data_IF_805293390094
#
_entry.id   IF_805293390094
#
_cell.length_a   1.000
_cell.length_b   1.000
_cell.length_c   1.000
_cell.angle_alpha   90.00
_cell.angle_beta   90.00
_cell.angle_gamma   90.00
#
_symmetry.space_group_name_H-M   'P 1'
#
loop_
_entity.id
_entity.type
_entity.pdbx_description
1 polymer ?
#
# COMPACT_ATOMS: atom_id res chain seq x y z
N UNK A 1 38.14 -33.69 -1.92
CA UNK A 1 37.29 -33.20 -2.79
C UNK A 1 36.23 -33.82 -2.13
N UNK A 2 35.86 -33.73 -0.93
CA UNK A 2 34.04 -34.45 -0.71
C UNK A 2 33.80 -33.69 0.81
N UNK A 3 33.90 -32.31 0.84
CA UNK A 3 33.28 -31.54 1.95
C UNK A 3 32.55 -30.44 0.98
N UNK A 4 32.63 -30.48 -0.36
CA UNK A 4 31.68 -29.21 -0.64
C UNK A 4 30.00 -29.44 -1.04
N UNK A 5 29.70 -31.24 -1.46
CA UNK A 5 28.66 -31.51 -1.42
C UNK A 5 27.64 -31.62 -0.33
N UNK A 6 28.69 -31.70 0.88
CA UNK A 6 27.18 -32.12 2.42
C UNK A 6 26.80 -30.69 2.24
N UNK A 7 27.55 -29.44 2.46
CA UNK A 7 26.59 -28.14 2.92
C UNK A 7 25.72 -27.87 1.79
N UNK A 8 25.89 -27.89 0.32
CA UNK A 8 24.86 -27.75 -0.55
C UNK A 8 23.44 -28.84 -0.13
N UNK A 9 23.51 -29.86 -0.15
CA UNK A 9 23.02 -30.89 -0.08
C UNK A 9 21.99 -30.66 1.56
N UNK A 10 22.40 -30.21 2.59
CA UNK A 10 21.75 -29.63 3.58
C UNK A 10 21.38 -28.35 3.71
N UNK A 11 21.78 -27.74 2.88
CA UNK A 11 21.06 -26.36 2.74
C UNK A 11 19.71 -26.55 1.77
N UNK A 12 20.01 -27.46 0.77
CA UNK A 12 18.88 -27.71 0.31
C UNK A 12 17.74 -28.14 0.53
N UNK A 13 17.91 -29.21 1.70
CA UNK A 13 16.90 -29.95 2.49
C UNK A 13 16.31 -28.69 3.42
N UNK A 14 17.52 -28.25 4.28
CA UNK A 14 16.45 -26.86 4.33
C UNK A 14 15.84 -26.15 3.86
N UNK A 15 15.78 -25.68 2.68
CA UNK A 15 15.22 -24.54 2.17
C UNK A 15 13.72 -25.32 1.76
N UNK A 16 13.80 -26.50 1.24
CA UNK A 16 12.77 -27.21 1.00
C UNK A 16 11.45 -27.65 2.03
N UNK A 17 12.35 -27.80 3.74
CA UNK A 17 11.54 -27.78 4.73
C UNK A 17 10.82 -26.62 5.18
N UNK A 18 11.73 -25.51 4.97
CA UNK A 18 10.70 -24.06 5.26
C UNK A 18 9.97 -24.24 3.96
N UNK A 19 10.38 -24.50 2.53
CA UNK A 19 9.16 -24.04 2.23
C UNK A 19 7.60 -25.14 2.31
N UNK A 20 7.92 -26.14 2.54
CA UNK A 20 6.81 -27.45 2.80
C UNK A 20 6.28 -26.76 4.29
N UNK A 21 6.80 -26.14 5.39
CA UNK A 21 6.09 -25.15 6.29
C UNK A 21 5.37 -24.42 5.95
N UNK A 22 5.67 -23.48 5.38
CA UNK A 22 5.27 -22.30 4.61
C UNK A 22 3.78 -22.38 3.91
N UNK A 23 4.30 -24.06 2.79
CA UNK A 23 3.08 -24.19 2.03
C UNK A 23 1.30 -24.59 3.27
N UNK A 24 0.73 -23.77 2.46
CA UNK A 24 -0.73 -23.82 2.99
C UNK A 24 -1.42 -24.83 1.96
N UNK A 25 -1.68 -26.10 2.89
CA UNK A 25 -2.74 -27.14 1.60
C UNK A 25 -4.03 -26.64 1.24
N UNK A 26 -4.47 -25.51 1.30
CA UNK A 26 -5.54 -25.28 0.66
C UNK A 26 -5.01 -24.38 -0.67
N UNK A 27 -3.91 -23.60 -0.80
CA UNK A 27 -2.99 -22.97 -1.62
C UNK A 27 -2.97 -24.27 -2.85
N UNK A 28 -2.40 -25.27 -2.24
CA UNK A 28 -2.35 -26.83 -3.07
C UNK A 28 -3.53 -26.88 -3.88
N UNK A 29 -4.82 -27.47 -2.80
CA UNK A 29 -6.05 -27.68 -3.20
C UNK A 29 -6.74 -27.01 -4.17
N UNK A 30 -6.06 -25.73 -4.65
CA UNK A 30 -6.85 -24.71 -5.69
C UNK A 30 -5.17 -24.03 -6.71
N UNK A 31 -4.73 -25.55 -6.95
CA UNK A 31 -3.45 -24.91 -7.28
C UNK A 31 -2.81 -23.45 -7.68
N UNK A 32 -2.80 -22.22 -6.34
CA UNK A 32 -2.49 -21.42 -6.61
C UNK A 32 -1.04 -21.84 -5.83
N UNK A 33 -0.31 -20.96 -7.06
CA UNK A 33 1.52 -20.74 -6.61
C UNK A 33 1.36 -19.93 -4.99
N UNK A 34 2.38 -20.84 -4.67
CA UNK A 34 2.34 -20.16 -3.08
C UNK A 34 3.40 -18.78 -2.95
N UNK A 35 4.02 -18.78 -3.73
CA UNK A 35 4.67 -17.33 -4.72
C UNK A 35 4.24 -16.48 -5.79
N UNK A 36 3.10 -16.55 -5.50
CA UNK A 36 2.14 -15.77 -7.07
C UNK A 36 1.60 -14.85 -6.06
N UNK A 37 1.10 -14.02 -7.11
CA UNK A 37 0.17 -13.29 -5.98
C UNK A 37 -1.69 -13.08 -5.35
N UNK A 38 -1.92 -14.44 -5.74
CA UNK A 38 -3.73 -15.09 -5.17
C UNK A 38 -3.33 -15.46 -3.77
N UNK A 39 -2.18 -15.85 -3.66
CA UNK A 39 -1.51 -16.70 -2.06
C UNK A 39 -2.01 -15.77 -1.15
N UNK A 40 -1.03 -14.39 -0.95
CA UNK A 40 -1.68 -13.69 0.23
C UNK A 40 -3.16 -13.34 0.13
N UNK A 41 -4.04 -13.53 -1.11
CA UNK A 41 -5.39 -13.17 -0.66
C UNK A 41 -5.97 -14.53 -0.09
N UNK A 42 -5.73 -15.66 -0.61
CA UNK A 42 -5.96 -16.87 0.16
C UNK A 42 -5.68 -16.95 2.10
N UNK A 43 -4.37 -16.75 1.75
CA UNK A 43 -4.13 -16.41 3.25
C UNK A 43 -4.51 -15.37 4.19
N UNK A 44 -5.11 -14.13 3.57
CA UNK A 44 -6.08 -13.48 3.85
C UNK A 44 -7.29 -13.60 4.39
N UNK A 45 -8.30 -14.53 3.73
CA UNK A 45 -9.49 -15.04 3.59
C UNK A 45 -9.38 -16.33 4.57
N UNK A 46 -8.20 -16.71 4.88
CA UNK A 46 -8.28 -17.78 5.64
C UNK A 46 -7.98 -17.37 6.97
N UNK A 47 -7.45 -16.75 7.24
CA UNK A 47 -7.34 -16.02 8.14
C UNK A 47 -8.82 -14.78 8.88
N UNK A 48 -9.48 -14.41 8.09
CA UNK A 48 -10.69 -13.72 8.56
C UNK A 48 -11.51 -14.44 8.58
N UNK A 49 -11.87 -15.62 8.15
CA UNK A 49 -12.61 -16.85 8.53
C UNK A 49 -12.10 -17.89 9.72
N UNK A 50 -10.87 -18.07 10.28
CA UNK A 50 -10.44 -18.48 11.47
C UNK A 50 -9.41 -17.59 12.20
N UNK A 51 -9.76 -16.49 12.85
CA UNK A 51 -9.32 -15.58 13.55
C UNK A 51 -7.77 -16.56 14.32
N UNK A 52 -8.39 -17.26 15.39
CA UNK A 52 -7.48 -17.99 15.72
C UNK A 52 -6.45 -18.71 15.24
N UNK A 53 -6.36 -18.94 14.02
CA UNK A 53 -5.41 -19.80 13.24
C UNK A 53 -4.28 -19.14 13.74
N UNK A 54 -2.97 -19.50 14.44
CA UNK A 54 -1.72 -18.47 14.77
C UNK A 54 -0.93 -18.78 13.75
N UNK A 55 -1.38 -20.42 12.71
CA UNK A 55 -0.19 -20.93 11.77
C UNK A 55 -0.51 -19.94 10.43
N UNK A 56 -2.01 -19.79 10.26
CA UNK A 56 -1.89 -18.98 9.30
C UNK A 56 -1.90 -17.19 9.18
N UNK A 57 -1.73 -16.76 10.71
CA UNK A 57 -1.07 -15.66 10.64
C UNK A 57 0.10 -15.64 10.82
N UNK A 58 0.88 -16.64 11.16
CA UNK A 58 2.61 -16.67 10.98
C UNK A 58 2.90 -16.55 9.13
N UNK A 59 2.18 -17.32 8.51
CA UNK A 59 1.97 -17.64 7.31
C UNK A 59 2.04 -16.53 6.40
N UNK A 60 0.97 -15.84 6.70
CA UNK A 60 0.71 -14.51 6.10
C UNK A 60 1.59 -13.47 6.30
N UNK A 61 2.26 -13.38 7.91
CA UNK A 61 3.50 -12.20 8.34
C UNK A 61 4.78 -13.27 7.04
N UNK A 62 4.99 -13.85 6.86
CA UNK A 62 6.16 -14.56 6.71
C UNK A 62 6.38 -14.06 4.59
N UNK A 63 4.89 -14.34 4.22
CA UNK A 63 4.55 -14.30 2.97
C UNK A 63 4.82 -12.40 2.60
N UNK A 64 4.19 -11.80 3.92
CA UNK A 64 4.87 -10.37 3.26
C UNK A 64 6.01 -9.68 3.47
N UNK A 65 6.55 -10.66 4.81
CA UNK A 65 8.20 -10.30 4.47
C UNK A 65 8.95 -10.57 3.47
N UNK A 66 8.65 -11.92 3.17
CA UNK A 66 9.78 -12.84 1.68
C UNK A 66 9.22 -11.64 0.29
N UNK A 67 7.79 -11.00 0.48
CA UNK A 67 7.59 -10.55 -0.70
C UNK A 67 8.11 -8.83 -0.57
N UNK A 68 8.37 -8.30 0.66
CA UNK A 68 9.21 -6.77 0.61
C UNK A 68 7.73 -5.76 1.03
N UNK A 69 6.47 -6.63 1.20
CA UNK A 69 4.93 -5.66 1.17
C UNK A 69 5.26 -4.99 2.37
N UNK A 70 5.74 -3.89 2.75
CA UNK A 70 6.10 -3.36 3.71
C UNK A 70 4.37 -3.16 4.63
N UNK A 71 3.49 -2.29 3.96
CA UNK A 71 2.19 -2.22 4.57
C UNK A 71 1.17 -3.52 4.91
N UNK A 72 1.22 -4.39 4.54
CA UNK A 72 0.72 -5.69 4.46
C UNK A 72 1.55 -6.52 5.69
N UNK A 73 2.65 -6.18 6.06
CA UNK A 73 3.80 -6.88 6.86
C UNK A 73 3.35 -5.77 8.26
N UNK A 74 3.50 -4.98 8.32
CA UNK A 74 2.82 -4.09 9.42
C UNK A 74 1.46 -4.61 9.52
N UNK A 75 0.54 -4.55 8.66
CA UNK A 75 -0.45 -5.16 9.41
C UNK A 75 -0.88 -6.37 9.54
N UNK A 76 -0.34 -7.56 9.22
CA UNK A 76 -0.48 -8.74 9.53
C UNK A 76 0.44 -8.73 10.67
N UNK A 77 1.22 -8.18 11.13
CA UNK A 77 1.93 -8.32 12.94
C UNK A 77 1.00 -7.70 13.65
N UNK A 78 0.75 -6.42 13.25
CA UNK A 78 -0.76 -5.62 14.05
C UNK A 78 -2.30 -6.76 14.38
N UNK A 79 -2.63 -7.71 13.50
CA UNK A 79 -3.36 -8.59 13.34
C UNK A 79 -3.03 -9.87 14.26
N UNK A 80 -1.91 -9.90 14.44
CA UNK A 80 -1.46 -11.38 15.23
C UNK A 80 -1.05 -10.28 16.32
N UNK A 81 -1.14 -9.55 16.93
CA UNK A 81 -1.06 -8.88 18.11
C UNK A 81 -1.88 -8.28 18.53
N UNK A 82 -3.43 -8.61 17.58
CA UNK A 82 -4.86 -7.51 18.01
C UNK A 82 -5.06 -9.36 18.92
N UNK A 83 -4.91 -10.44 17.93
CA UNK A 83 -5.67 -11.57 18.02
C UNK A 83 -4.65 -12.53 19.31
N UNK A 84 -3.58 -12.03 19.89
CA UNK A 84 -2.74 -12.63 20.91
C UNK A 84 -3.02 -12.00 22.20
N UNK A 85 -3.97 -11.20 21.86
CA UNK A 85 -4.56 -10.03 23.13
C UNK A 85 -3.60 -9.96 24.59
N UNK A 86 -2.17 -9.86 24.25
CA UNK A 86 -1.48 -9.88 25.27
C UNK A 86 -0.72 -11.05 25.29
N UNK A 87 -0.82 -12.52 24.91
CA UNK A 87 -0.30 -13.77 25.30
C UNK A 87 0.25 -13.90 24.21
N UNK A 88 1.82 -14.71 24.58
CA UNK A 88 2.60 -14.83 23.54
C UNK A 88 3.55 -13.73 23.11
N UNK A 89 4.28 -12.68 24.47
CA UNK A 89 4.66 -11.33 24.08
C UNK A 89 6.35 -12.04 23.66
N UNK A 90 6.68 -13.35 23.80
CA UNK A 90 7.98 -13.41 23.50
C UNK A 90 7.79 -13.43 22.01
N UNK A 91 7.06 -14.69 21.39
CA UNK A 91 6.84 -15.08 20.25
C UNK A 91 6.52 -13.03 18.96
N UNK A 92 5.63 -12.30 19.75
CA UNK A 92 5.44 -11.07 19.14
C UNK A 92 7.02 -10.58 19.23
N UNK A 93 7.73 -10.36 20.09
CA UNK A 93 8.90 -9.53 20.33
C UNK A 93 9.55 -9.85 19.18
N UNK A 94 10.10 -11.35 19.38
CA UNK A 94 10.51 -12.14 18.38
C UNK A 94 10.36 -11.89 16.34
N UNK A 95 9.63 -11.41 16.25
CA UNK A 95 8.65 -11.29 14.97
C UNK A 95 8.96 -9.74 14.87
N UNK A 96 8.67 -8.99 15.53
CA UNK A 96 8.80 -7.73 15.41
C UNK A 96 10.74 -7.90 15.21
N UNK A 97 11.49 -8.22 16.22
CA UNK A 97 12.58 -7.81 15.56
C UNK A 97 13.60 -8.08 14.44
N UNK A 98 12.86 -9.81 13.76
CA UNK A 98 13.34 -9.91 12.79
C UNK A 98 12.76 -9.44 11.35
N UNK A 99 10.80 -8.53 11.64
CA UNK A 99 10.65 -7.72 10.63
C UNK A 99 11.41 -6.08 10.58
N UNK A 100 12.46 -6.10 11.88
CA UNK A 100 12.92 -4.93 12.14
C UNK A 100 12.67 -4.00 10.77
N UNK A 101 13.93 -4.80 10.03
CA UNK A 101 14.31 -4.23 8.79
C UNK A 101 13.42 -3.97 7.51
N UNK A 102 12.50 -4.35 7.30
CA UNK A 102 11.14 -4.15 6.92
C UNK A 102 10.10 -3.19 6.96
N UNK A 103 10.24 -2.76 8.27
CA UNK A 103 9.42 -1.56 9.03
C UNK A 103 9.29 0.05 8.96
N UNK A 104 9.42 0.78 8.97
CA UNK A 104 9.28 2.30 8.95
C UNK A 104 9.86 2.18 10.65
N UNK A 105 10.68 3.49 11.29
CA UNK A 105 10.63 3.83 12.63
C UNK A 105 9.13 4.24 12.87
N UNK A 106 8.62 4.84 12.08
CA UNK A 106 6.75 5.13 12.83
C UNK A 106 6.41 3.42 13.13
N UNK A 107 5.74 2.37 12.01
CA UNK A 107 5.21 0.93 12.06
C UNK A 107 5.58 0.54 13.21
N UNK A 108 6.96 0.09 13.58
CA UNK A 108 7.70 -0.52 14.52
C UNK A 108 7.44 0.14 16.12
N UNK A 109 7.31 1.42 15.89
CA UNK A 109 7.16 2.21 17.49
C UNK A 109 5.29 1.83 17.53
N UNK A 110 4.52 2.22 16.50
CA UNK A 110 3.34 1.14 16.79
C UNK A 110 2.92 0.01 17.12
N UNK A 111 3.38 -0.75 16.68
CA UNK A 111 3.33 -2.18 17.39
C UNK A 111 3.89 -2.06 18.42
N UNK A 112 4.19 -1.98 19.49
CA UNK A 112 5.26 -2.02 21.01
C UNK A 112 4.47 -1.18 21.67
N UNK A 113 3.58 -0.32 21.12
CA UNK A 113 2.62 0.87 21.80
C UNK A 113 1.26 -0.17 22.41
N UNK A 114 1.17 -0.30 23.90
CA UNK A 114 -0.21 -0.17 23.49
C UNK A 114 -1.53 0.58 24.09
N UNK A 115 -2.38 0.03 23.70
CA UNK A 115 -3.95 0.88 23.66
C UNK A 115 -4.24 0.88 22.35
N UNK A 116 -5.26 2.12 22.09
CA UNK A 116 -5.52 2.40 20.25
C UNK A 116 -4.41 2.41 19.31
N UNK A 117 -4.46 1.29 18.07
CA UNK A 117 -3.56 1.10 17.25
C UNK A 117 -3.80 1.78 15.73
N UNK A 118 -3.11 2.50 15.02
CA UNK A 118 -3.18 3.08 13.79
C UNK A 118 -3.53 1.76 12.84
N UNK A 119 -4.26 1.55 12.46
CA UNK A 119 -5.03 0.25 11.60
C UNK A 119 -4.35 1.12 10.03
N UNK A 120 -4.04 0.50 9.18
CA UNK A 120 -4.01 0.65 7.86
C UNK A 120 -4.82 -0.33 6.70
N UNK A 121 -5.56 -0.02 5.53
CA UNK A 121 -6.33 -0.84 4.33
C UNK A 121 -6.24 -2.19 4.56
N UNK A 122 -4.94 -2.88 5.04
CA UNK A 122 -4.55 -4.18 4.76
C UNK A 122 -5.06 -4.55 6.43
N UNK A 123 -4.89 -4.00 7.47
CA UNK A 123 -5.58 -4.60 8.48
C UNK A 123 -6.50 -5.11 8.59
N UNK A 124 -6.99 -6.51 9.35
CA UNK A 124 -8.34 -7.39 9.11
C UNK A 124 -8.92 -7.15 10.53
N UNK A 125 -8.08 -7.00 11.66
CA UNK A 125 -9.09 -6.73 12.80
C UNK A 125 -8.54 -5.10 13.59
N UNK A 126 -9.29 -5.15 13.97
CA UNK A 126 -9.16 -3.68 14.99
C UNK A 126 -9.80 -4.29 16.38
N UNK A 127 -9.06 -3.70 17.33
CA UNK A 127 -9.96 -3.74 18.87
C UNK A 127 -11.10 -2.58 18.60
N UNK A 128 -12.13 -2.86 19.29
CA UNK A 128 -13.19 -2.35 18.73
C UNK A 128 -13.19 -0.93 18.92
N UNK A 129 -13.89 -0.18 17.40
CA UNK A 129 -14.20 0.85 17.45
C UNK A 129 -14.14 1.96 18.98
N UNK A 130 -12.98 2.79 19.18
CA UNK A 130 -13.68 4.50 19.61
C UNK A 130 -13.39 4.68 18.22
N UNK A 131 -14.76 5.31 17.74
CA UNK A 131 -14.55 6.36 16.66
C UNK A 131 -13.55 7.86 16.79
N UNK A 132 -12.12 7.34 16.34
CA UNK A 132 -11.24 8.99 16.45
C UNK A 132 -12.37 9.49 15.55
N UNK A 133 -13.09 10.46 15.71
CA UNK A 133 -13.46 11.75 14.39
C UNK A 133 -12.28 12.72 14.06
N UNK A 134 -11.53 12.23 13.73
CA UNK A 134 -10.10 12.74 13.46
C UNK A 134 -10.30 12.45 11.78
N UNK A 135 -11.35 12.88 11.40
CA UNK A 135 -11.97 13.32 9.82
C UNK A 135 -10.73 13.56 8.70
N UNK A 136 -9.38 14.61 9.25
CA UNK A 136 -8.54 14.68 8.84
C UNK A 136 -7.25 14.64 9.37
N UNK A 137 -6.40 13.87 9.77
CA UNK A 137 -5.01 14.07 10.29
C UNK A 137 -4.33 14.74 9.20
N UNK A 138 -3.67 15.75 9.05
CA UNK A 138 -2.91 16.71 8.18
C UNK A 138 -1.43 15.83 8.27
N UNK A 139 -0.69 14.92 7.96
CA UNK A 139 0.06 14.18 7.97
C UNK A 139 1.21 15.01 7.45
N UNK A 140 1.80 16.06 7.83
CA UNK A 140 3.17 16.95 7.92
C UNK A 140 4.11 15.89 7.09
N UNK A 141 3.82 16.24 5.94
CA UNK A 141 4.87 14.76 5.33
C UNK A 141 5.99 15.06 5.39
N UNK A 142 7.15 13.82 6.08
CA UNK A 142 8.19 13.37 5.59
C UNK A 142 7.89 13.12 3.69
N UNK A 143 8.84 14.05 3.24
CA UNK A 143 9.18 13.75 1.81
C UNK A 143 9.67 12.85 1.32
N UNK A 144 8.33 12.06 1.16
CA UNK A 144 8.75 11.01 0.43
C UNK A 144 8.59 11.66 -0.77
N UNK A 145 9.53 11.75 -1.80
CA UNK A 145 9.22 12.16 -3.00
C UNK A 145 8.32 12.12 -4.32
N UNK A 146 7.31 11.47 -3.86
CA UNK A 146 6.39 10.43 -4.58
C UNK A 146 6.66 11.59 -6.32
N UNK A 147 6.97 10.84 -7.70
CA UNK A 147 7.01 10.70 -8.67
C UNK A 147 5.60 10.55 -9.29
N UNK A 148 4.84 12.29 -8.86
CA UNK A 148 2.89 11.68 -9.11
C UNK A 148 2.92 11.25 -10.44
N UNK A 149 4.17 11.92 -11.43
CA UNK A 149 3.98 11.41 -12.83
C UNK A 149 3.83 9.74 -12.78
N UNK A 150 4.45 9.27 -12.23
CA UNK A 150 5.02 8.33 -12.63
C UNK A 150 3.44 6.90 -12.15
N UNK A 151 3.13 7.65 -10.51
CA UNK A 151 1.74 7.34 -9.94
C UNK A 151 0.79 7.24 -11.01
N UNK A 152 0.31 8.53 -11.37
CA UNK A 152 -0.53 9.01 -12.30
C UNK A 152 -0.34 7.68 -13.54
N UNK A 153 0.78 7.69 -14.07
CA UNK A 153 1.07 6.60 -15.32
C UNK A 153 0.09 5.00 -15.29
N UNK A 154 0.57 4.59 -13.73
CA UNK A 154 0.16 3.05 -13.63
C UNK A 154 -1.25 2.87 -13.22
N UNK A 155 -2.17 4.83 -13.07
CA UNK A 155 -3.37 4.60 -12.57
C UNK A 155 -4.07 4.76 -14.47
N UNK A 156 -3.48 5.59 -14.88
CA UNK A 156 -3.62 4.84 -16.31
C UNK A 156 -3.85 3.92 -17.03
N UNK A 157 -2.73 3.33 -16.73
CA UNK A 157 -2.13 2.08 -17.53
C UNK A 157 -3.40 0.90 -17.07
N UNK A 158 -3.64 1.59 -15.83
CA UNK A 158 -5.36 0.87 -15.01
C UNK A 158 -6.27 0.91 -15.39
N UNK A 159 -6.58 2.28 -16.46
CA UNK A 159 -7.45 2.92 -16.49
C UNK A 159 -8.43 3.41 -15.34
N UNK A 160 -7.57 3.51 -14.76
CA UNK A 160 -8.35 4.52 -13.01
C UNK A 160 -7.99 5.31 -13.15
N UNK A 161 -8.82 6.42 -14.05
CA UNK A 161 -8.76 7.72 -14.30
C UNK A 161 -8.75 8.85 -13.32
N UNK A 162 -10.17 8.78 -12.88
CA UNK A 162 -10.44 9.08 -11.29
C UNK A 162 -9.18 9.60 -10.45
N UNK A 163 -8.69 8.13 -10.30
CA UNK A 163 -7.47 7.96 -9.42
C UNK A 163 -6.24 8.86 -10.17
N UNK A 164 -5.80 8.41 -11.78
CA UNK A 164 -4.93 9.33 -12.50
C UNK A 164 -5.03 11.05 -11.96
N UNK A 165 -6.00 11.62 -12.00
CA UNK A 165 -6.73 12.95 -11.88
C UNK A 165 -6.17 13.20 -10.40
N UNK A 166 -6.66 12.97 -9.83
CA UNK A 166 -6.32 13.00 -8.37
C UNK A 166 -4.52 12.88 -7.94
N UNK A 167 -4.10 11.89 -8.37
CA UNK A 167 -2.66 11.74 -8.28
C UNK A 167 -1.92 13.29 -8.69
N UNK A 168 -2.54 13.38 -9.92
CA UNK A 168 -1.55 14.50 -10.61
C UNK A 168 -1.94 16.49 -10.08
N UNK A 169 -3.75 16.02 -9.72
CA UNK A 169 -3.56 17.53 -8.94
C UNK A 169 -3.54 17.42 -7.78
N UNK A 170 -3.14 16.70 -6.79
CA UNK A 170 -2.32 16.60 -5.86
C UNK A 170 -0.53 16.66 -5.63
N UNK A 171 0.07 16.32 -6.79
CA UNK A 171 1.48 16.27 -7.24
C UNK A 171 1.60 17.94 -7.24
N UNK A 172 0.60 18.02 -8.68
CA UNK A 172 0.51 19.99 -9.10
C UNK A 172 0.37 20.83 -7.79
N UNK A 173 0.06 20.49 -6.69
CA UNK A 173 -0.74 21.43 -5.43
C UNK A 173 1.14 21.09 -5.04
N UNK A 174 1.71 20.34 -5.29
CA UNK A 174 2.95 20.33 -4.21
C UNK A 174 4.17 20.33 -5.20
N UNK A 175 4.36 20.38 -6.13
CA UNK A 175 5.36 20.79 -7.44
C UNK A 175 4.66 21.68 -8.82
N UNK A 176 4.44 23.16 -8.62
CA UNK A 176 3.25 23.79 -9.34
C UNK A 176 4.21 24.24 -10.59
N UNK A 177 5.48 23.78 -10.56
CA UNK A 177 6.35 24.45 -11.88
C UNK A 177 6.42 23.07 -12.60
N UNK A 178 6.09 21.59 -12.26
CA UNK A 178 5.96 21.01 -13.06
C UNK A 178 5.39 21.03 -14.36
N UNK A 179 5.26 21.62 -15.09
CA UNK A 179 5.03 21.35 -16.73
C UNK A 179 4.37 19.79 -17.09
N UNK A 180 5.01 19.27 -16.73
CA UNK A 180 4.39 17.44 -17.12
C UNK A 180 3.53 17.14 -16.65
N UNK A 181 3.48 17.47 -14.93
CA UNK A 181 2.34 16.98 -14.59
C UNK A 181 1.33 17.80 -15.10
N UNK A 182 0.79 19.48 -15.34
CA UNK A 182 0.44 19.81 -15.66
C UNK A 182 -0.04 19.60 -17.16
N UNK A 183 0.44 18.82 -18.10
CA UNK A 183 0.43 18.60 -19.27
C UNK A 183 -0.84 17.27 -19.50
N UNK A 184 0.01 16.80 -18.04
CA UNK A 184 -0.74 14.80 -18.33
C UNK A 184 -2.30 15.37 -17.97
N UNK A 185 -2.58 16.00 -16.42
CA UNK A 185 -3.65 16.51 -15.71
C UNK A 185 -4.68 17.33 -16.83
N UNK A 186 -4.07 18.37 -17.81
CA UNK A 186 -5.02 18.52 -18.88
C UNK A 186 -5.51 17.75 -20.12
N UNK A 187 -4.81 16.75 -20.56
CA UNK A 187 -4.66 15.24 -21.22
C UNK A 187 -6.28 14.70 -20.56
N UNK A 188 -6.12 14.34 -19.55
CA UNK A 188 -7.04 13.81 -18.43
C UNK A 188 -8.22 14.61 -18.78
N UNK A 189 -8.09 15.99 -18.28
CA UNK A 189 -9.44 16.82 -18.04
C UNK A 189 -10.37 16.47 -19.68
N UNK A 190 -9.95 16.82 -20.58
CA UNK A 190 -10.30 17.06 -21.67
C UNK A 190 -10.99 15.07 -22.36
N UNK A 191 -10.12 14.08 -22.05
CA UNK A 191 -10.69 12.99 -22.30
C UNK A 191 -11.53 12.43 -21.40
N UNK A 192 -11.83 12.91 -20.29
CA UNK A 192 -12.75 12.47 -19.06
C UNK A 192 -14.44 13.41 -19.29
N UNK A 193 -13.74 14.51 -20.38
CA UNK A 193 -14.47 15.79 -20.61
C UNK A 193 -15.16 16.33 -18.67
N UNK A 194 -14.28 16.11 -17.54
CA UNK A 194 -14.52 16.96 -15.99
C UNK A 194 -14.27 17.97 -16.26
N UNK A 195 -15.17 18.69 -16.84
CA UNK A 195 -14.92 20.23 -16.54
C UNK A 195 -15.47 20.82 -15.35
N UNK A 196 -16.19 20.23 -14.37
CA UNK A 196 -15.94 21.13 -12.92
C UNK A 196 -15.06 20.68 -12.06
N UNK A 197 -14.00 19.82 -11.95
CA UNK A 197 -12.96 19.58 -11.54
C UNK A 197 -11.79 20.41 -12.23
N UNK A 198 -11.85 20.56 -13.75
CA UNK A 198 -10.53 21.70 -14.37
C UNK A 198 -11.25 22.34 -13.92
N UNK A 199 -12.51 23.54 -13.74
CA UNK A 199 -12.96 24.85 -12.92
C UNK A 199 -12.43 25.12 -11.68
N UNK A 200 -12.64 23.93 -10.76
CA UNK A 200 -11.47 24.20 -9.39
C UNK A 200 -10.33 24.37 -9.96
N UNK A 201 -9.51 23.48 -10.36
CA UNK A 201 -8.45 23.23 -9.90
C UNK A 201 -7.49 24.33 -10.73
N UNK A 202 -8.20 24.91 -12.10
CA UNK A 202 -7.91 26.11 -12.11
C UNK A 202 -7.85 27.48 -11.83
N UNK A 203 -9.22 27.59 -11.39
CA UNK A 203 -9.03 28.46 -10.33
C UNK A 203 -8.09 28.77 -9.45
N UNK A 204 -7.98 27.63 -8.41
CA UNK A 204 -6.96 27.36 -7.36
C UNK A 204 -5.70 27.43 -7.61
N UNK A 205 -5.23 27.29 -8.69
CA UNK A 205 -3.56 27.47 -9.30
C UNK A 205 -3.60 28.80 -9.61
N UNK A 206 -5.12 29.51 -10.60
CA UNK A 206 -4.52 30.87 -10.91
C UNK A 206 -4.29 31.89 -9.70
N UNK A 207 -5.41 31.79 -8.56
CA UNK A 207 -5.48 32.20 -6.90
C UNK A 207 -3.92 32.49 -6.31
N UNK A 208 -3.58 31.01 -6.76
CA UNK A 208 -2.36 30.88 -5.80
C UNK A 208 -0.99 31.50 -6.91
N UNK A 209 -1.19 31.92 -7.78
CA UNK A 209 -0.37 32.68 -8.49
C UNK A 209 0.89 32.08 -9.39
N UNK A 210 0.41 30.01 -9.31
CA UNK A 210 1.02 29.49 -9.83
C UNK A 210 1.49 29.94 -11.86
N UNK A 211 2.63 29.51 -12.19
CA UNK A 211 3.02 29.77 -13.34
C UNK A 211 2.06 28.83 -14.36
N UNK A 212 1.23 28.85 -14.93
CA UNK A 212 0.40 28.04 -15.71
C UNK A 212 0.98 27.58 -17.37
N UNK A 213 0.79 26.47 -17.42
CA UNK A 213 1.00 26.21 -18.86
C UNK A 213 0.12 26.39 -20.08
N UNK A 214 0.16 27.81 -21.41
CA UNK A 214 -0.63 27.96 -22.38
C UNK A 214 -1.77 26.84 -22.59
N UNK A 215 -1.75 25.41 -22.65
CA UNK A 215 -2.72 24.27 -22.42
C UNK A 215 -3.80 24.43 -21.60
N UNK A 216 -3.63 25.29 -20.07
CA UNK A 216 -4.91 25.43 -19.63
C UNK A 216 -5.98 26.26 -19.73
N UNK A 217 -5.14 27.77 -21.08
CA UNK A 217 -6.73 28.41 -21.46
C UNK A 217 -6.97 27.66 -22.28
N UNK A 218 -6.44 27.23 -23.48
CA UNK A 218 -6.88 25.85 -24.26
C UNK A 218 -8.16 25.09 -24.18
N UNK A 219 -7.99 24.56 -22.53
CA UNK A 219 -8.90 23.73 -22.20
C UNK A 219 -10.20 24.67 -21.51
N UNK A 220 -9.68 25.59 -21.00
CA UNK A 220 -10.84 26.68 -20.50
C UNK A 220 -12.10 26.68 -21.85
N UNK A 221 -11.25 27.27 -23.21
CA UNK A 221 -11.93 27.17 -24.16
C UNK A 221 -12.69 26.47 -24.60
N UNK A 222 -12.38 24.99 -24.68
CA UNK A 222 -12.93 23.72 -25.07
C UNK A 222 -14.12 23.83 -24.07
N UNK A 223 -14.06 23.61 -22.59
CA UNK A 223 -15.11 23.60 -21.98
C UNK A 223 -16.14 24.55 -21.99
N UNK A 224 -15.90 25.81 -21.99
CA UNK A 224 -16.86 27.21 -22.15
C UNK A 224 -17.45 26.77 -23.62
N UNK A 225 -16.72 25.94 -24.96
CA UNK A 225 -17.50 25.85 -26.12
C UNK A 225 -18.08 24.65 -26.05
N UNK A 226 -18.39 23.62 -25.30
CA UNK A 226 -19.28 22.61 -24.59
C UNK A 226 -20.45 22.90 -23.86
N UNK A 227 -20.44 24.02 -23.05
CA UNK A 227 -21.58 24.76 -22.46
C UNK A 227 -22.46 25.54 -23.34
N UNK A 228 -22.43 25.50 -24.39
CA UNK A 228 -23.27 26.14 -25.39
C UNK A 228 -24.34 25.46 -26.44
#
# INVERSE_FOLDING_TARGET
MLQSDFGLETARTVIAAESEFWSDARLAAFGIDPDGEQALNVLVFAVRKQPADLLGHLRRIYRCYRSDLSEQLFAALLDLTIILGGRGSALRARLLAACRGKLSAAQAAALLKPGTRVANRYTLFTDGMLGSSDLVQQVRGTDTQYDYLALANDFIEYSQLSQAIEALETGLIQQPEREDLQNSLLELYRSTKNAERFRRQYRALSDAGVALVDGWRQVAVYFDGISS
#
